data_IF_219151426477
#
_entry.id   IF_219151426477
#
_cell.length_a   1.000
_cell.length_b   1.000
_cell.length_c   1.000
_cell.angle_alpha   90.00
_cell.angle_beta   90.00
_cell.angle_gamma   90.00
#
_symmetry.space_group_name_H-M   'P 1'
#
loop_
_entity.id
_entity.type
_entity.pdbx_description
1 polymer ?
#
# COMPACT_ATOMS: atom_id res chain seq x y z
N UNK A 1 -11.30 0.55 -24.66
CA UNK A 1 -10.46 0.43 -23.40
C UNK A 1 -11.26 1.04 -22.31
N UNK A 2 -12.10 1.91 -22.18
CA UNK A 2 -12.64 2.21 -21.09
C UNK A 2 -13.50 1.40 -19.94
N UNK A 3 -14.04 0.29 -19.99
CA UNK A 3 -14.17 -0.86 -19.43
C UNK A 3 -13.61 -1.44 -17.99
N UNK A 4 -12.41 -2.06 -19.16
CA UNK A 4 -11.18 -2.22 -18.27
C UNK A 4 -10.13 -1.46 -17.34
N UNK A 5 -10.44 0.10 -17.61
CA UNK A 5 -9.56 1.16 -17.23
C UNK A 5 -10.63 1.54 -16.01
N UNK A 6 -12.41 1.49 -16.61
CA UNK A 6 -13.39 1.40 -15.41
C UNK A 6 -12.73 0.88 -14.01
N UNK A 7 -12.59 -0.77 -14.28
CA UNK A 7 -12.66 -2.13 -13.79
C UNK A 7 -11.27 -1.82 -12.53
N UNK A 8 -9.63 -1.18 -13.27
CA UNK A 8 -8.44 -1.47 -13.08
C UNK A 8 -8.69 -0.34 -11.63
N UNK A 9 -9.66 0.97 -12.21
CA UNK A 9 -9.36 1.82 -11.17
C UNK A 9 -10.53 1.54 -9.70
N UNK A 10 -11.56 0.61 -10.10
CA UNK A 10 -12.22 0.42 -9.04
C UNK A 10 -11.71 -0.63 -8.38
N UNK A 11 -10.67 -1.06 -8.86
CA UNK A 11 -10.27 -2.56 -8.58
C UNK A 11 -8.56 -1.78 -7.18
N UNK A 12 -8.56 -1.05 -7.56
CA UNK A 12 -7.13 -0.23 -6.92
C UNK A 12 -7.31 0.90 -6.09
N UNK A 13 -9.09 1.29 -6.28
CA UNK A 13 -9.46 2.01 -5.50
C UNK A 13 -10.27 1.03 -4.16
N UNK A 14 -10.25 0.34 -4.20
CA UNK A 14 -11.33 -0.80 -3.04
C UNK A 14 -9.94 -1.62 -2.34
N UNK A 15 -8.83 -2.17 -3.36
CA UNK A 15 -7.76 -3.04 -2.65
C UNK A 15 -7.20 -1.33 -1.89
N UNK A 16 -6.67 -0.55 -2.39
CA UNK A 16 -6.11 0.67 -1.28
C UNK A 16 -6.93 1.26 -0.25
N UNK A 17 -8.39 1.00 -0.09
CA UNK A 17 -8.89 0.74 0.69
C UNK A 17 -8.55 0.13 1.87
N UNK A 18 -8.50 -1.77 1.69
CA UNK A 18 -8.39 -2.29 2.35
C UNK A 18 -6.72 -2.26 2.68
N UNK A 19 -5.79 -1.57 2.38
CA UNK A 19 -4.39 -1.63 2.73
C UNK A 19 -4.37 -1.03 3.41
N UNK A 20 -5.04 0.51 3.30
CA UNK A 20 -4.97 1.50 4.03
C UNK A 20 -5.89 1.48 5.21
N UNK A 21 -6.59 0.95 5.58
CA UNK A 21 -7.14 0.32 6.45
C UNK A 21 -6.47 -0.61 7.80
N UNK A 22 -6.19 -1.53 6.74
CA UNK A 22 -5.27 -3.00 7.70
C UNK A 22 -3.80 -1.91 8.42
N UNK A 23 -3.08 -1.54 7.38
CA UNK A 23 -2.34 -0.25 8.27
C UNK A 23 -2.53 0.64 8.88
N UNK A 24 -3.51 1.00 8.81
CA UNK A 24 -4.03 1.89 9.86
C UNK A 24 -4.01 1.53 10.96
N UNK A 25 -5.07 0.39 11.14
CA UNK A 25 -5.71 -0.32 12.44
C UNK A 25 -3.76 -0.89 12.93
N UNK A 26 -2.99 -1.36 12.06
CA UNK A 26 -1.88 -2.18 12.70
C UNK A 26 -1.05 -1.04 12.89
N UNK A 27 -1.14 0.20 12.92
CA UNK A 27 -0.18 1.51 13.02
C UNK A 27 -1.17 1.93 14.30
N UNK A 28 -2.25 2.20 14.78
CA UNK A 28 -2.79 2.46 16.13
C UNK A 28 -2.52 1.52 16.67
N UNK A 29 -2.63 0.19 16.57
CA UNK A 29 -2.42 -1.02 17.49
C UNK A 29 -1.38 -1.21 18.33
N UNK A 30 -0.66 -0.45 17.61
CA UNK A 30 1.32 -0.93 17.94
C UNK A 30 1.58 0.58 18.76
N UNK A 31 0.48 1.72 18.22
CA UNK A 31 1.03 3.06 19.01
C UNK A 31 0.43 3.16 20.28
N UNK A 32 -0.99 2.33 20.38
CA UNK A 32 -1.64 2.27 21.84
C UNK A 32 -1.06 1.25 22.75
N UNK A 33 -0.74 -0.23 22.09
CA UNK A 33 0.11 -1.47 22.63
C UNK A 33 1.38 -1.02 23.15
N UNK A 34 2.09 -0.97 22.76
CA UNK A 34 3.23 -0.05 23.21
C UNK A 34 3.82 1.35 24.25
N UNK A 35 2.78 1.78 24.52
CA UNK A 35 2.56 2.81 25.15
C UNK A 35 3.67 3.85 24.78
N UNK A 36 4.30 4.40 23.83
CA UNK A 36 5.89 4.64 23.31
C UNK A 36 5.92 6.18 23.91
N UNK A 37 5.64 6.43 24.85
CA UNK A 37 6.20 7.13 25.85
C UNK A 37 7.70 7.37 25.95
N UNK A 38 8.09 8.09 25.92
CA UNK A 38 9.66 8.40 25.80
C UNK A 38 10.72 7.79 26.68
N UNK A 39 10.37 7.26 27.65
CA UNK A 39 11.11 6.74 28.77
C UNK A 39 11.53 4.83 28.45
N UNK A 40 11.91 4.79 27.78
CA UNK A 40 12.91 3.45 27.61
C UNK A 40 13.95 3.32 26.65
N UNK A 41 15.31 3.94 26.35
CA UNK A 41 16.31 4.52 25.27
C UNK A 41 16.93 3.32 25.22
N UNK A 42 17.12 2.26 26.58
CA UNK A 42 18.36 1.69 26.88
C UNK A 42 18.48 -0.03 26.54
N UNK A 43 17.48 -0.36 25.27
CA UNK A 43 17.10 -1.73 25.24
C UNK A 43 17.53 -2.25 23.73
N UNK A 44 17.99 -3.18 23.05
CA UNK A 44 17.85 -3.66 21.50
C UNK A 44 16.50 -3.72 21.14
N UNK A 45 15.92 -4.46 22.09
CA UNK A 45 14.56 -4.38 21.21
C UNK A 45 13.84 -3.46 21.41
N UNK A 46 13.61 -2.03 22.38
CA UNK A 46 13.28 -1.16 22.59
C UNK A 46 13.54 -0.24 21.12
N UNK A 47 14.59 -0.57 20.68
CA UNK A 47 15.22 0.67 19.96
C UNK A 47 14.81 0.03 18.81
N UNK A 48 14.66 -1.35 18.60
CA UNK A 48 14.30 -2.06 17.25
C UNK A 48 12.37 -1.82 16.76
N UNK A 49 12.07 -1.69 18.16
CA UNK A 49 10.63 -1.65 18.18
C UNK A 49 9.98 0.02 17.33
N UNK A 50 10.60 0.90 17.91
CA UNK A 50 10.74 2.26 18.03
C UNK A 50 11.49 2.30 16.38
N UNK A 51 11.82 1.32 15.60
CA UNK A 51 12.60 1.80 14.04
C UNK A 51 11.34 1.55 13.03
N UNK A 52 11.04 0.24 13.80
CA UNK A 52 9.81 -0.91 13.30
C UNK A 52 8.55 0.03 13.02
N UNK A 53 8.33 0.43 14.13
CA UNK A 53 7.04 1.72 14.22
C UNK A 53 7.39 2.80 13.32
N UNK A 54 8.17 3.14 13.30
CA UNK A 54 8.69 4.60 12.39
C UNK A 54 8.49 4.22 10.71
N UNK A 55 9.11 3.15 10.21
CA UNK A 55 9.19 2.49 9.14
C UNK A 55 7.27 1.99 8.85
N UNK A 56 6.54 1.33 9.40
CA UNK A 56 5.54 1.04 9.29
C UNK A 56 4.16 2.43 9.03
N UNK A 57 4.95 3.39 10.39
CA UNK A 57 4.04 4.84 9.58
C UNK A 57 4.26 5.35 8.53
N UNK A 58 5.65 5.41 8.30
CA UNK A 58 5.94 5.92 7.04
C UNK A 58 4.92 5.03 5.96
N UNK A 59 5.06 3.96 5.63
CA UNK A 59 4.54 3.22 4.97
C UNK A 59 2.82 3.41 4.94
N UNK A 60 2.13 3.14 6.12
CA UNK A 60 0.95 3.69 6.50
C UNK A 60 0.25 5.34 5.99
N UNK A 61 1.18 6.19 6.02
CA UNK A 61 1.02 7.69 5.77
C UNK A 61 0.72 7.58 3.90
N UNK A 62 1.90 6.83 3.46
CA UNK A 62 2.09 6.94 1.76
C UNK A 62 0.73 5.93 1.73
N UNK A 63 0.15 5.07 1.96
CA UNK A 63 -0.67 4.31 1.78
C UNK A 63 -2.17 5.06 1.92
N UNK A 64 -2.03 6.06 3.25
CA UNK A 64 -3.04 6.77 3.29
C UNK A 64 -3.50 8.20 2.20
N UNK A 65 -1.90 8.66 2.29
CA UNK A 65 -1.93 9.29 0.91
C UNK A 65 -2.41 8.97 -0.72
N UNK A 66 -2.04 8.19 -0.55
CA UNK A 66 -2.18 7.29 -1.78
C UNK A 66 -3.93 7.41 -2.03
N UNK A 67 -4.67 6.52 -1.12
CA UNK A 67 -6.36 6.37 -1.45
C UNK A 67 -6.66 7.50 -1.05
N UNK A 68 -6.25 8.77 -0.84
CA UNK A 68 -7.22 10.18 -0.68
C UNK A 68 -6.85 10.61 -2.43
N UNK A 69 -5.74 10.13 -2.47
CA UNK A 69 -5.42 10.74 -4.24
C UNK A 69 -6.09 10.05 -5.09
N UNK A 70 -6.15 8.70 -5.04
CA UNK A 70 -7.08 7.57 -6.34
C UNK A 70 -8.78 8.19 -5.53
N UNK A 71 -8.89 8.57 -4.09
CA UNK A 71 -10.60 8.69 -4.09
C UNK A 71 -10.89 10.12 -4.71
N UNK A 72 -10.31 11.13 -4.65
CA UNK A 72 -10.15 12.08 -5.16
C UNK A 72 -10.12 12.44 -6.43
N UNK A 73 -9.64 11.72 -7.34
CA UNK A 73 -9.46 11.44 -9.04
C UNK A 73 -11.34 11.13 -9.03
N UNK A 74 -11.45 10.18 -8.13
CA UNK A 74 -12.86 9.36 -8.88
C UNK A 74 -14.13 10.10 -8.61
N UNK A 75 -14.03 11.26 -7.60
CA UNK A 75 -14.80 12.57 -7.28
C UNK A 75 -15.03 13.37 -8.13
N UNK A 76 -13.60 13.73 -8.48
CA UNK A 76 -13.14 15.33 -9.66
C UNK A 76 -13.69 15.25 -10.63
N UNK A 77 -13.96 13.88 -11.03
CA UNK A 77 -14.33 13.11 -12.97
C UNK A 77 -13.15 13.38 -13.48
N UNK A 78 -11.75 13.50 -13.22
CA UNK A 78 -10.68 13.20 -14.00
C UNK A 78 -10.48 12.26 -14.70
N UNK A 79 -11.23 11.56 -15.46
CA UNK A 79 -11.55 10.06 -16.19
C UNK A 79 -10.25 10.08 -17.22
N UNK A 80 -9.71 11.02 -17.32
CA UNK A 80 -8.70 11.14 -18.27
C UNK A 80 -7.21 10.65 -18.31
N UNK A 81 -6.89 10.84 -17.09
CA UNK A 81 -5.21 11.08 -16.89
C UNK A 81 -4.97 9.17 -16.23
N UNK A 82 -4.08 8.52 -16.41
CA UNK A 82 -3.54 7.69 -15.79
C UNK A 82 -2.59 8.03 -15.21
N UNK A 83 -2.61 7.69 -13.98
CA UNK A 83 -2.24 7.80 -12.58
C UNK A 83 -1.12 6.91 -12.09
N UNK A 84 -1.10 5.88 -13.38
CA UNK A 84 -0.29 4.29 -13.55
C UNK A 84 1.35 4.73 -12.63
N UNK A 85 1.87 5.35 -12.54
CA UNK A 85 3.10 6.25 -11.76
C UNK A 85 2.84 6.00 -10.69
N UNK A 86 2.02 6.74 -10.30
CA UNK A 86 1.76 7.12 -9.21
C UNK A 86 1.60 6.19 -7.87
N UNK A 87 0.41 5.56 -9.02
CA UNK A 87 0.03 4.19 -7.74
C UNK A 87 1.08 3.09 -8.16
N UNK A 88 1.40 2.72 -8.87
CA UNK A 88 3.04 2.35 -8.89
C UNK A 88 3.80 2.01 -7.71
N UNK A 89 4.56 3.95 -7.63
CA UNK A 89 5.20 4.58 -6.74
C UNK A 89 4.58 4.14 -5.55
N UNK A 90 3.80 4.44 -5.13
CA UNK A 90 2.65 4.76 -3.87
C UNK A 90 2.80 3.35 -3.24
N UNK A 91 2.33 2.46 -4.08
CA UNK A 91 2.11 1.01 -3.71
C UNK A 91 3.46 0.62 -3.03
N UNK A 92 4.74 0.63 -3.79
CA UNK A 92 5.74 -0.08 -3.81
C UNK A 92 6.62 0.85 -2.79
N UNK A 93 6.39 2.16 -2.24
CA UNK A 93 7.11 2.55 -1.42
C UNK A 93 6.51 2.33 0.31
N UNK A 94 4.74 2.33 0.21
CA UNK A 94 4.15 1.24 1.11
C UNK A 94 4.67 -0.12 1.61
N UNK A 95 4.47 -0.79 0.60
CA UNK A 95 4.91 -2.52 0.45
C UNK A 95 6.80 -2.39 1.08
N UNK A 96 7.12 -1.32 1.08
CA UNK A 96 8.68 -1.34 1.39
C UNK A 96 8.79 -1.43 2.42
N UNK A 97 7.98 -0.18 2.87
CA UNK A 97 7.77 1.02 4.50
C UNK A 97 7.32 -0.86 5.42
N UNK A 98 6.36 -1.33 5.05
CA UNK A 98 5.84 -2.25 5.78
C UNK A 98 6.56 -3.27 5.79
N UNK A 99 7.31 -3.72 4.75
CA UNK A 99 8.43 -4.91 4.78
C UNK A 99 9.51 -5.02 5.58
N UNK A 100 10.01 -3.69 5.85
CA UNK A 100 11.12 -3.48 6.68
C UNK A 100 10.90 -3.38 7.84
N UNK A 101 9.89 -2.56 8.12
CA UNK A 101 9.05 -2.86 9.73
C UNK A 101 8.69 -3.86 10.39
N UNK A 102 7.78 -4.70 9.43
CA UNK A 102 7.72 -5.81 9.75
C UNK A 102 9.10 -6.98 9.86
N UNK A 103 10.12 -6.98 9.10
CA UNK A 103 11.06 -7.58 9.33
C UNK A 103 11.81 -7.27 10.46
N UNK A 104 12.02 -6.32 10.89
CA UNK A 104 12.65 -5.45 11.40
C UNK A 104 12.13 -5.98 13.34
N UNK A 105 10.49 -5.81 13.10
CA UNK A 105 9.89 -6.38 14.09
C UNK A 105 10.34 -7.27 14.79
N UNK A 106 9.84 -8.71 13.67
CA UNK A 106 9.87 -9.77 13.34
C UNK A 106 11.22 -10.62 14.00
N UNK A 107 12.07 -10.17 13.45
CA UNK A 107 13.63 -10.16 13.90
C UNK A 107 14.27 -10.01 15.60
N UNK A 108 13.59 -9.29 15.70
CA UNK A 108 13.85 -9.12 17.07
C UNK A 108 13.04 -9.06 18.24
N UNK A 109 11.51 -8.49 18.51
CA UNK A 109 10.54 -9.36 19.02
C UNK A 109 10.60 -10.92 19.04
N UNK A 110 11.38 -11.45 19.63
CA UNK A 110 10.75 -13.07 19.62
C UNK A 110 10.05 -13.57 20.67
N UNK A 111 9.67 -12.62 21.68
CA UNK A 111 8.76 -13.03 22.95
C UNK A 111 7.24 -13.67 22.66
N UNK A 112 6.91 -12.46 21.70
CA UNK A 112 5.21 -12.59 21.86
C UNK A 112 4.89 -12.09 20.34
N UNK A 113 4.53 -12.08 19.10
CA UNK A 113 3.80 -11.75 18.16
C UNK A 113 2.40 -11.07 18.43
N UNK A 114 2.05 -9.97 18.61
CA UNK A 114 0.97 -9.07 18.20
C UNK A 114 -0.28 -9.02 17.64
N UNK A 115 -1.23 -8.99 17.60
CA UNK A 115 -2.41 -8.78 16.72
C UNK A 115 -1.93 -7.78 15.53
N UNK A 116 -1.94 -6.86 16.25
CA UNK A 116 -1.46 -6.01 15.29
C UNK A 116 -0.26 -5.78 14.13
N UNK A 117 0.96 -7.09 14.57
CA UNK A 117 1.69 -7.21 13.52
C UNK A 117 1.15 -7.82 12.74
N UNK A 118 -0.21 -8.65 12.62
CA UNK A 118 -0.55 -9.28 11.54
C UNK A 118 -1.36 -8.06 10.78
N UNK A 119 -1.79 -7.42 10.89
CA UNK A 119 -2.34 -5.75 10.31
C UNK A 119 -1.58 -5.24 9.74
N UNK A 120 -0.19 -5.33 9.84
CA UNK A 120 0.80 -4.61 9.32
C UNK A 120 1.70 -5.60 8.06
N UNK A 121 1.70 -6.89 8.51
CA UNK A 121 1.78 -7.78 7.34
C UNK A 121 0.58 -8.25 6.38
N UNK A 122 -0.31 -7.83 6.48
CA UNK A 122 -1.70 -7.90 5.52
C UNK A 122 -1.68 -6.44 4.81
N UNK A 123 -0.99 -5.48 5.38
CA UNK A 123 -0.73 -4.36 4.69
C UNK A 123 0.16 -4.52 3.92
N UNK A 124 1.00 -4.92 4.06
CA UNK A 124 2.47 -5.31 3.11
C UNK A 124 2.00 -5.75 2.25
N UNK A 125 1.30 -7.52 2.10
CA UNK A 125 0.94 -8.20 1.31
C UNK A 125 -0.16 -7.42 0.30
N UNK A 126 -1.38 -6.79 0.60
CA UNK A 126 -2.42 -5.83 -0.14
C UNK A 126 -1.39 -4.85 -1.02
N UNK A 127 -0.53 -3.99 -0.29
CA UNK A 127 0.04 -2.94 -1.04
C UNK A 127 0.88 -3.57 -2.23
N UNK A 128 1.52 -4.80 -2.03
CA UNK A 128 2.36 -5.49 -2.77
C UNK A 128 1.36 -6.16 -4.21
N UNK A 129 0.45 -6.72 -3.80
CA UNK A 129 -0.76 -7.80 -5.14
C UNK A 129 -0.86 -5.78 -5.67
N UNK A 130 -1.36 -4.77 -5.02
CA UNK A 130 -1.70 -4.20 -6.21
C UNK A 130 -0.82 -3.68 -6.83
N UNK A 131 0.95 -3.24 -6.78
CA UNK A 131 1.42 -3.17 -7.43
C UNK A 131 1.77 -4.03 -8.31
N UNK A 132 1.54 -5.14 -8.14
CA UNK A 132 1.97 -6.32 -9.23
C UNK A 132 0.38 -6.14 -10.09
N UNK A 133 -0.53 -6.06 -9.55
CA UNK A 133 -2.02 -5.63 -10.31
C UNK A 133 -1.72 -4.49 -10.85
N UNK A 134 -1.26 -3.05 -10.80
CA UNK A 134 -1.11 -2.09 -11.42
C UNK A 134 -0.02 -2.18 -12.73
N UNK A 135 1.48 -2.88 -12.54
CA UNK A 135 1.61 -3.77 -13.65
C UNK A 135 1.11 -4.21 -14.55
N UNK A 136 0.64 -5.34 -13.94
CA UNK A 136 0.17 -5.97 -14.84
C UNK A 136 -0.69 -5.74 -15.65
N UNK A 137 -1.57 -5.15 -15.34
CA UNK A 137 -3.01 -4.35 -15.79
C UNK A 137 -2.33 -3.23 -16.61
N UNK A 138 -1.35 -2.66 -16.73
CA UNK A 138 -0.39 -1.88 -17.43
C UNK A 138 0.06 -2.65 -19.03
N UNK A 139 0.83 -3.75 -19.03
CA UNK A 139 1.84 -4.87 -19.60
C UNK A 139 0.57 -5.18 -20.32
N UNK A 140 -0.90 -5.66 -19.42
CA UNK A 140 -1.58 -6.18 -20.54
C UNK A 140 -2.59 -5.33 -21.38
N UNK A 141 -2.60 -3.76 -21.01
CA UNK A 141 -3.23 -2.83 -21.56
C UNK A 141 -2.01 -2.39 -22.74
N UNK A 142 -0.94 -2.43 -23.04
CA UNK A 142 0.12 -1.84 -24.23
C UNK A 142 -0.11 -3.53 -24.87
N UNK A 143 -0.12 -4.69 -24.55
CA UNK A 143 -0.05 -5.71 -24.81
C UNK A 143 -1.53 -5.40 -26.26
N UNK A 144 -2.41 -5.75 -25.66
CA UNK A 144 -3.82 -5.37 -26.41
C UNK A 144 -3.70 -4.10 -27.70
N UNK A 145 -3.07 -2.79 -27.26
CA UNK A 145 -3.08 -1.94 -28.09
C UNK A 145 -2.09 -2.32 -29.27
N UNK A 146 -0.90 -3.29 -28.95
CA UNK A 146 0.10 -3.53 -30.06
C UNK A 146 -0.74 -4.69 -31.12
N UNK A 147 -1.06 -5.53 -30.23
CA UNK A 147 -1.96 -6.52 -30.90
C UNK A 147 -3.50 -6.80 -32.05
N UNK A 148 -4.33 -5.28 -31.68
CA UNK A 148 -4.85 -5.04 -32.15
C UNK A 148 -5.21 -3.45 -32.06
N UNK A 149 -4.29 -2.68 -33.39
CA UNK A 149 -3.88 -1.53 -33.59
C UNK A 149 -5.36 -0.59 -34.19
N UNK A 150 -6.25 -1.55 -34.39
CA UNK A 150 -7.26 -1.08 -35.61
C UNK A 150 -8.35 -1.46 -34.77
N UNK A 151 -8.20 -1.78 -33.89
CA UNK A 151 -10.25 -1.84 -32.70
C UNK A 151 -10.51 -0.63 -32.18
N UNK A 152 -11.50 0.24 -32.83
CA UNK A 152 -11.72 1.08 -32.02
C UNK A 152 -12.18 0.52 -30.56
N UNK A 153 -12.41 -0.37 -30.48
CA UNK A 153 -12.68 -1.11 -28.46
C UNK A 153 -11.63 -0.65 -28.37
N UNK A 154 -10.20 -0.95 -28.38
CA UNK A 154 -9.43 -0.65 -27.85
C UNK A 154 -8.41 0.56 -27.94
N UNK A 155 -8.55 1.33 -29.36
CA UNK A 155 -8.21 3.07 -29.26
C UNK A 155 -9.20 3.86 -28.31
N UNK A 156 -10.31 3.81 -27.90
CA UNK A 156 -10.96 4.69 -26.97
C UNK A 156 -11.43 3.93 -26.13
#
# INVERSE_FOLDING_TARGET
MTALMEARNKIGLTGSFFTMTFSLTGTIGMAVDNDISVLGLFSNESCALQSAFGLITCGTIVETILFLILGMKKCCGKKKSDWFHISVVGHFMGALGFLLGCVVYGAVVTSRIYWYFWFCVFACISASGLLMFWIATQMFRRYLKVAYPDDIMVNE
#
